data_IF_870321435231
#
_entry.id   IF_870321435231
#
_cell.length_a   1.000
_cell.length_b   1.000
_cell.length_c   1.000
_cell.angle_alpha   90.00
_cell.angle_beta   90.00
_cell.angle_gamma   90.00
#
_symmetry.space_group_name_H-M   'P 1'
#
loop_
_entity.id
_entity.type
_entity.pdbx_description
1 polymer ?
#
# COMPACT_ATOMS: atom_id res chain seq x y z
N UNK A 1 -14.56 13.17 19.22
CA UNK A 1 -14.93 13.81 18.15
C UNK A 1 -14.67 13.47 16.91
N UNK A 2 -15.34 12.70 16.24
CA UNK A 2 -14.79 11.90 14.83
C UNK A 2 -15.50 12.75 13.53
N UNK A 3 -14.40 13.91 12.91
CA UNK A 3 -15.16 14.36 12.09
C UNK A 3 -15.42 13.47 10.91
N UNK A 4 -16.90 13.38 10.61
CA UNK A 4 -17.07 12.36 9.61
C UNK A 4 -16.65 13.22 8.36
N UNK A 5 -16.06 12.52 7.27
CA UNK A 5 -15.82 13.13 6.27
C UNK A 5 -17.15 13.52 4.78
N UNK A 6 -17.30 14.24 4.68
CA UNK A 6 -18.00 14.31 4.00
C UNK A 6 -18.39 14.71 2.89
N UNK A 7 -19.41 13.30 1.73
CA UNK A 7 -19.03 13.32 0.96
C UNK A 7 -18.85 14.28 -0.36
N UNK A 8 -18.13 14.36 -1.35
CA UNK A 8 -18.07 14.93 -2.46
C UNK A 8 -17.66 14.27 -3.34
N UNK A 9 -18.67 14.77 -4.37
CA UNK A 9 -19.17 14.85 -6.10
C UNK A 9 -17.81 14.85 -6.59
N UNK A 10 -17.09 13.39 -7.36
CA UNK A 10 -15.82 13.93 -7.76
C UNK A 10 -15.22 14.77 -8.73
N UNK A 11 -16.28 15.42 -9.29
CA UNK A 11 -16.07 16.37 -10.20
C UNK A 11 -15.82 17.87 -9.50
N UNK A 12 -16.47 18.16 -8.45
CA UNK A 12 -16.24 19.18 -7.53
C UNK A 12 -14.96 18.87 -6.76
N UNK A 13 -14.40 17.29 -6.13
CA UNK A 13 -12.80 17.18 -6.03
C UNK A 13 -12.24 17.70 -6.46
N UNK A 14 -12.01 17.33 -7.63
CA UNK A 14 -11.14 17.40 -8.86
C UNK A 14 -11.17 19.11 -9.24
N UNK A 15 -12.41 20.22 -9.70
CA UNK A 15 -11.98 21.51 -9.65
C UNK A 15 -11.23 22.63 -8.20
N UNK A 16 -11.88 21.94 -6.96
CA UNK A 16 -10.97 22.25 -6.07
C UNK A 16 -9.33 21.70 -5.67
N UNK A 17 -8.76 20.30 -6.33
CA UNK A 17 -7.65 20.27 -6.26
C UNK A 17 -7.12 21.35 -7.68
N UNK A 18 -7.30 21.18 -8.91
CA UNK A 18 -6.86 22.31 -9.87
C UNK A 18 -7.03 24.00 -9.13
N UNK A 19 -8.11 24.29 -8.86
CA UNK A 19 -7.68 25.56 -7.76
C UNK A 19 -7.10 25.84 -6.52
N UNK A 20 -6.56 24.94 -6.13
CA UNK A 20 -5.76 24.91 -5.23
C UNK A 20 -4.21 24.51 -6.07
N UNK A 21 -3.70 23.72 -6.73
CA UNK A 21 -2.61 23.85 -7.27
C UNK A 21 -2.05 25.06 -8.39
N UNK A 22 -3.39 25.87 -8.80
CA UNK A 22 -3.38 27.26 -9.43
C UNK A 22 -3.09 28.52 -8.32
N UNK A 23 -3.08 28.11 -6.90
CA UNK A 23 -2.69 29.29 -6.30
C UNK A 23 -1.46 29.04 -5.51
N UNK A 24 -0.95 29.96 -5.95
CA UNK A 24 0.84 30.18 -5.45
C UNK A 24 1.41 29.54 -4.16
N UNK A 25 1.69 28.40 -4.04
CA UNK A 25 2.08 27.72 -2.88
C UNK A 25 3.59 27.56 -3.18
N UNK A 26 4.04 27.88 -4.67
CA UNK A 26 5.21 27.52 -4.82
C UNK A 26 6.65 27.79 -4.51
N UNK A 27 6.80 28.35 -3.56
CA UNK A 27 8.34 29.21 -3.07
C UNK A 27 8.74 27.56 -1.79
N UNK A 28 7.58 27.49 -1.24
CA UNK A 28 7.88 26.36 -0.21
C UNK A 28 7.85 25.35 0.41
N UNK A 29 6.92 24.88 -0.94
CA UNK A 29 6.96 23.18 -1.09
C UNK A 29 7.83 22.54 -0.89
N UNK A 30 8.86 22.46 -1.38
CA UNK A 30 10.24 21.15 -1.62
C UNK A 30 11.47 22.24 -1.02
N UNK A 31 11.95 21.92 -0.26
CA UNK A 31 12.98 22.18 0.38
C UNK A 31 14.68 21.23 0.29
N UNK A 32 15.28 21.90 -0.72
CA UNK A 32 16.43 21.12 -0.81
C UNK A 32 18.00 21.01 -0.04
N UNK A 33 17.94 20.74 1.13
CA UNK A 33 19.13 20.94 1.98
C UNK A 33 20.54 19.58 1.02
N UNK A 34 20.24 19.07 0.22
CA UNK A 34 21.04 18.04 -0.32
C UNK A 34 21.94 19.00 -1.48
N UNK A 35 23.07 17.99 -1.85
CA UNK A 35 24.32 18.74 -2.41
C UNK A 35 24.04 17.99 -4.14
N UNK A 36 22.99 17.35 -4.10
CA UNK A 36 22.65 17.17 -5.38
C UNK A 36 21.13 18.32 -5.82
N UNK A 37 21.59 18.87 -7.13
CA UNK A 37 20.30 19.80 -7.55
C UNK A 37 19.37 18.91 -7.78
N UNK A 38 17.98 19.28 -8.13
CA UNK A 38 16.60 18.63 -8.65
C UNK A 38 16.56 19.39 -9.75
N UNK A 39 16.02 18.25 -10.41
CA UNK A 39 15.61 18.18 -12.15
C UNK A 39 13.99 19.22 -12.10
N UNK A 40 13.73 20.12 -12.85
CA UNK A 40 12.10 20.11 -13.07
C UNK A 40 11.45 19.30 -13.21
N UNK A 41 11.44 18.22 -13.88
CA UNK A 41 10.74 16.57 -13.53
C UNK A 41 10.40 16.03 -11.56
N UNK A 42 11.75 16.32 -11.20
CA UNK A 42 11.47 15.87 -9.54
C UNK A 42 10.69 16.99 -8.67
N UNK A 43 11.18 18.43 -9.30
CA UNK A 43 10.29 19.25 -8.40
C UNK A 43 8.77 18.88 -8.53
N UNK A 44 8.07 19.05 -10.02
CA UNK A 44 6.67 18.04 -10.81
C UNK A 44 6.34 17.52 -9.61
N UNK A 45 7.00 16.01 -9.69
CA UNK A 45 6.97 14.76 -9.17
C UNK A 45 6.99 15.44 -7.31
N UNK A 46 7.91 15.75 -6.78
CA UNK A 46 7.61 16.12 -5.70
C UNK A 46 6.25 17.28 -4.82
N UNK A 47 6.40 17.76 -6.08
CA UNK A 47 4.77 18.71 -5.78
C UNK A 47 3.36 18.38 -5.55
N UNK A 48 3.42 16.65 -6.42
CA UNK A 48 2.28 16.15 -6.03
C UNK A 48 1.66 15.36 -4.20
N UNK A 49 3.04 16.13 -3.60
CA UNK A 49 2.85 15.17 -2.17
C UNK A 49 3.62 14.19 -1.78
N UNK A 50 4.15 13.80 -0.54
CA UNK A 50 4.52 12.49 -0.39
C UNK A 50 3.67 11.15 -0.17
N UNK A 51 2.17 11.70 -0.27
CA UNK A 51 0.78 10.92 -0.12
C UNK A 51 0.57 10.49 -1.53
N UNK A 52 0.65 10.90 -2.58
CA UNK A 52 0.61 10.61 -3.71
C UNK A 52 1.29 9.55 -4.06
N UNK A 53 -0.28 8.72 -4.89
CA UNK A 53 -0.01 7.17 -5.26
C UNK A 53 -0.10 7.18 -6.31
N UNK A 54 0.83 6.84 -7.62
CA UNK A 54 1.41 6.54 -8.87
C UNK A 54 0.41 5.29 -9.00
N UNK A 55 0.03 5.35 -10.29
CA UNK A 55 -1.25 4.38 -10.65
C UNK A 55 -0.09 3.13 -11.30
N UNK A 56 -0.18 2.50 -10.85
CA UNK A 56 1.13 1.03 -11.69
C UNK A 56 0.63 0.70 -12.94
N UNK A 57 1.62 0.20 -13.59
CA UNK A 57 1.42 0.37 -15.47
C UNK A 57 0.71 -1.37 -15.71
N UNK A 58 1.58 -1.99 -14.92
CA UNK A 58 1.72 -3.53 -14.58
C UNK A 58 1.12 -4.17 -13.88
N UNK A 59 0.29 -5.02 -13.90
CA UNK A 59 -0.36 -6.12 -12.69
C UNK A 59 0.72 -7.20 -12.60
N UNK A 60 1.23 -7.25 -10.98
CA UNK A 60 2.17 -8.10 -10.70
C UNK A 60 1.45 -9.56 -10.08
N UNK A 61 1.52 -10.28 -11.45
CA UNK A 61 0.70 -11.30 -11.05
C UNK A 61 1.87 -12.50 -10.20
N UNK A 62 2.64 -12.13 -9.69
CA UNK A 62 3.47 -13.08 -8.91
C UNK A 62 2.43 -12.79 -7.49
N UNK A 63 2.75 -11.06 -7.37
CA UNK A 63 2.03 -10.83 -5.79
C UNK A 63 0.46 -11.21 -5.84
N UNK A 64 -0.18 -10.89 -6.89
CA UNK A 64 -1.56 -11.63 -7.00
C UNK A 64 -1.67 -13.63 -6.58
N UNK A 65 -0.67 -14.00 -7.22
CA UNK A 65 -0.82 -15.35 -7.16
C UNK A 65 -0.89 -15.55 -5.16
N UNK A 66 0.08 -15.11 -4.71
CA UNK A 66 0.60 -14.82 -3.37
C UNK A 66 -0.65 -14.67 -2.94
N UNK A 67 -1.15 -13.25 -2.89
CA UNK A 67 -2.61 -13.25 -2.45
C UNK A 67 -3.70 -13.86 -2.22
N UNK A 68 -3.49 -14.96 -3.30
CA UNK A 68 -4.44 -15.82 -3.33
C UNK A 68 -4.81 -17.14 -3.10
N UNK A 69 -3.13 -17.49 -2.54
CA UNK A 69 -2.56 -18.06 -1.73
C UNK A 69 -2.60 -18.36 -0.35
N UNK A 70 -2.10 -17.09 -0.10
CA UNK A 70 -2.54 -16.81 1.36
C UNK A 70 -3.92 -16.43 1.93
N UNK A 71 -4.82 -15.99 0.92
CA UNK A 71 -6.21 -15.90 1.59
C UNK A 71 -7.24 -17.05 1.31
N UNK A 72 -6.99 -18.04 0.51
CA UNK A 72 -7.15 -19.62 0.48
C UNK A 72 -6.57 -20.81 1.61
N UNK A 73 -5.53 -19.89 2.02
CA UNK A 73 -4.80 -20.83 3.17
C UNK A 73 -5.36 -20.35 4.23
N UNK A 74 -6.03 -19.18 4.50
CA UNK A 74 -6.51 -18.41 5.78
C UNK A 74 -8.34 -19.31 6.03
N UNK A 75 -8.68 -18.90 4.64
CA UNK A 75 -9.92 -19.57 4.80
C UNK A 75 -10.56 -20.83 5.59
N UNK A 76 -8.82 -22.27 4.51
CA UNK A 76 -9.01 -23.62 5.17
C UNK A 76 -8.46 -23.46 6.50
N UNK A 77 -7.68 -22.90 6.96
CA UNK A 77 -6.97 -22.99 8.17
C UNK A 77 -8.49 -22.43 9.18
N UNK A 78 -9.62 -21.34 9.19
CA UNK A 78 -10.39 -21.04 9.79
C UNK A 78 -11.29 -22.50 9.49
N UNK A 79 -11.23 -22.93 8.60
CA UNK A 79 -12.41 -24.07 8.06
C UNK A 79 -12.20 -25.09 9.25
N UNK A 80 -10.54 -25.59 9.25
CA UNK A 80 -9.77 -26.47 9.84
C UNK A 80 -10.10 -26.35 11.54
N UNK A 81 -9.74 -25.76 11.95
CA UNK A 81 -10.21 -25.03 13.39
C UNK A 81 -11.39 -24.58 14.01
N UNK A 82 -12.24 -24.66 13.06
CA UNK A 82 -13.74 -24.37 13.65
C UNK A 82 -14.30 -25.22 14.86
N UNK A 83 -14.37 -26.49 14.53
CA UNK A 83 -14.82 -27.33 15.27
C UNK A 83 -14.11 -27.42 16.93
N UNK A 84 -12.59 -27.10 16.71
CA UNK A 84 -12.02 -27.24 17.82
C UNK A 84 -12.21 -25.91 18.95
N UNK A 85 -13.05 -24.82 18.32
CA UNK A 85 -13.22 -23.82 19.03
C UNK A 85 -14.76 -24.10 20.01
N UNK A 86 -15.19 -24.77 19.47
CA UNK A 86 -16.92 -25.65 20.41
C UNK A 86 -16.18 -26.54 21.08
N UNK A 87 -15.32 -27.40 20.87
CA UNK A 87 -15.11 -28.27 22.33
C UNK A 87 -14.20 -28.12 23.08
N UNK A 88 -13.72 -26.63 23.15
CA UNK A 88 -12.82 -25.94 24.02
C UNK A 88 -13.57 -24.71 25.34
N UNK A 89 -14.90 -24.43 24.93
CA UNK A 89 -15.60 -23.62 25.52
C UNK A 89 -15.64 -24.06 26.96
N UNK A 90 -15.73 -25.58 27.51
CA UNK A 90 -16.18 -26.00 28.74
C UNK A 90 -14.45 -26.00 29.43
N UNK A 91 -13.68 -25.65 29.16
CA UNK A 91 -12.36 -25.93 29.25
C UNK A 91 -11.71 -25.03 30.44
N UNK A 92 -11.84 -24.82 31.49
CA UNK A 92 -11.17 -23.96 32.75
C UNK A 92 -10.21 -23.55 32.33
N UNK A 93 -9.32 -23.98 31.74
CA UNK A 93 -8.06 -23.05 31.31
C UNK A 93 -7.71 -22.67 29.68
N UNK A 94 -8.91 -21.92 29.45
CA UNK A 94 -9.29 -21.04 28.24
C UNK A 94 -7.88 -19.62 28.96
N UNK A 95 -6.85 -19.82 29.26
CA UNK A 95 -6.10 -18.42 29.14
C UNK A 95 -5.81 -17.77 28.09
N UNK A 96 -6.35 -16.67 28.16
CA UNK A 96 -5.94 -15.68 26.77
C UNK A 96 -4.98 -15.63 26.51
N UNK A 97 -5.30 -16.43 24.82
CA UNK A 97 -3.95 -16.40 24.25
C UNK A 97 -3.27 -15.46 23.83
N UNK A 98 -2.33 -15.29 24.07
CA UNK A 98 -1.24 -13.94 23.86
C UNK A 98 -0.02 -14.81 22.79
N UNK A 99 -0.15 -14.33 21.52
CA UNK A 99 0.94 -14.93 20.45
C UNK A 99 1.79 -14.48 20.84
N UNK A 100 2.98 -15.69 20.94
CA UNK A 100 4.22 -15.41 21.20
C UNK A 100 5.10 -15.01 19.74
N UNK A 101 5.46 -13.49 20.19
CA UNK A 101 6.23 -12.50 18.87
C UNK A 101 7.24 -13.24 18.36
N UNK A 102 8.07 -14.85 18.85
CA UNK A 102 9.11 -14.91 18.64
C UNK A 102 8.80 -16.44 18.03
N UNK A 103 7.42 -16.75 17.51
CA UNK A 103 7.15 -17.83 17.27
C UNK A 103 6.96 -18.30 15.68
N UNK A 104 7.70 -18.34 14.74
CA UNK A 104 7.61 -18.27 13.46
C UNK A 104 6.65 -18.65 13.33
N UNK A 105 5.61 -18.50 11.81
CA UNK A 105 4.81 -18.78 11.16
C UNK A 105 4.71 -20.07 10.53
N UNK A 106 3.62 -20.90 11.24
CA UNK A 106 3.75 -22.25 10.08
C UNK A 106 3.51 -22.36 8.94
N UNK A 107 4.27 -23.20 8.12
CA UNK A 107 4.29 -23.09 6.31
C UNK A 107 3.02 -24.09 6.11
N UNK A 108 2.42 -24.91 7.23
CA UNK A 108 1.63 -25.85 6.81
C UNK A 108 -0.25 -25.24 6.74
N UNK A 109 -0.48 -26.00 5.60
CA UNK A 109 -1.87 -25.53 4.83
C UNK A 109 -2.77 -27.14 5.32
N UNK A 110 -3.88 -26.89 5.40
CA UNK A 110 -5.01 -28.42 5.26
C UNK A 110 -4.88 -28.47 4.04
N UNK A 111 -5.30 -29.86 3.68
CA UNK A 111 -5.19 -30.59 2.54
C UNK A 111 -6.80 -30.40 1.88
N UNK A 112 -6.99 -30.10 0.75
CA UNK A 112 -7.96 -30.29 -0.16
C UNK A 112 -8.79 -31.53 -0.03
N UNK A 113 -10.04 -31.32 0.17
CA UNK A 113 -11.29 -32.53 -0.24
C UNK A 113 -12.11 -32.79 0.72
N UNK A 114 -11.76 -32.24 2.24
CA UNK A 114 -12.83 -32.19 3.80
C UNK A 114 -13.90 -31.55 3.23
N UNK A 115 -13.96 -30.20 2.59
CA UNK A 115 -15.61 -29.74 2.19
C UNK A 115 -15.38 -29.39 0.98
N UNK A 116 -16.05 -30.21 0.05
CA UNK A 116 -16.56 -29.71 -1.45
C UNK A 116 -17.15 -28.26 -1.78
N UNK A 117 -17.76 -27.88 -0.96
CA UNK A 117 -18.07 -26.70 -1.30
C UNK A 117 -17.68 -25.49 -1.29
N UNK A 118 -16.66 -25.61 -0.31
CA UNK A 118 -15.39 -24.86 0.58
C UNK A 118 -13.97 -25.22 -0.72
N UNK A 119 -14.11 -26.14 -1.02
CA UNK A 119 -13.14 -26.08 -2.38
C UNK A 119 -13.53 -25.60 -3.59
N UNK A 120 -14.88 -25.82 -4.14
CA UNK A 120 -15.49 -24.85 -5.17
C UNK A 120 -15.59 -23.61 -5.03
N UNK A 121 -15.53 -22.64 -3.96
CA UNK A 121 -15.93 -22.02 -3.61
C UNK A 121 -14.52 -21.23 -4.19
N UNK A 122 -13.37 -21.78 -3.35
CA UNK A 122 -12.35 -21.21 -3.56
C UNK A 122 -11.70 -21.37 -4.94
N UNK A 123 -11.61 -22.28 -5.55
CA UNK A 123 -11.75 -22.40 -6.77
C UNK A 123 -11.90 -21.21 -7.99
N UNK A 124 -13.46 -21.25 -7.47
CA UNK A 124 -14.53 -19.92 -8.00
C UNK A 124 -13.45 -18.67 -8.29
N UNK A 125 -13.38 -18.50 -6.72
CA UNK A 125 -12.49 -16.90 -6.28
C UNK A 125 -10.94 -16.80 -7.33
N UNK A 126 -10.66 -17.91 -6.77
CA UNK A 126 -9.33 -18.21 -7.45
C UNK A 126 -8.94 -17.96 -9.10
N UNK A 127 -9.98 -18.29 -10.02
CA UNK A 127 -10.31 -18.42 -10.96
C UNK A 127 -11.18 -17.03 -11.37
N UNK A 128 -11.91 -16.29 -11.10
CA UNK A 128 -12.58 -14.85 -11.08
C UNK A 128 -11.08 -14.20 -10.84
N UNK A 129 -10.10 -13.84 -9.59
CA UNK A 129 -8.93 -13.00 -9.54
C UNK A 129 -7.96 -13.24 -10.29
N UNK A 130 -7.77 -14.42 -10.89
CA UNK A 130 -6.80 -14.90 -11.63
C UNK A 130 -7.18 -14.59 -13.35
N UNK A 131 -8.18 -14.95 -13.70
CA UNK A 131 -8.73 -15.30 -15.10
C UNK A 131 -9.62 -13.65 -15.74
N UNK A 132 -10.40 -13.09 -14.73
CA UNK A 132 -10.99 -11.74 -15.26
C UNK A 132 -9.64 -10.83 -15.76
N UNK A 133 -9.86 -10.56 -17.27
CA UNK A 133 -8.73 -9.94 -17.66
C UNK A 133 -9.14 -8.29 -16.75
N UNK A 134 -8.35 -7.73 -16.66
CA UNK A 134 -8.45 -6.61 -15.43
C UNK A 134 -9.27 -5.27 -16.91
N UNK A 135 -10.33 -5.45 -16.59
CA UNK A 135 -11.84 -5.11 -17.78
C UNK A 135 -11.66 -3.28 -18.06
N UNK A 136 -10.92 -2.91 -16.69
CA UNK A 136 -10.86 -0.90 -16.45
C UNK A 136 -9.05 -0.68 -17.42
N UNK A 137 -9.44 0.07 -18.50
CA UNK A 137 -8.35 1.04 -18.63
C UNK A 137 -7.64 1.73 -17.48
N UNK A 138 -6.57 1.00 -17.36
CA UNK A 138 -6.24 1.80 -16.23
C UNK A 138 -4.96 3.39 -16.58
N UNK A 139 -5.58 4.34 -16.29
CA UNK A 139 -5.27 5.95 -16.45
C UNK A 139 -3.40 6.23 -16.10
N UNK A 140 -2.35 6.23 -16.66
CA UNK A 140 -1.33 7.05 -16.04
C UNK A 140 -1.36 8.19 -15.07
N UNK A 141 -1.09 8.38 -14.06
CA UNK A 141 -1.30 9.82 -13.29
C UNK A 141 -0.19 10.60 -13.56
N UNK A 142 0.87 9.93 -13.77
CA UNK A 142 2.36 10.16 -13.69
C UNK A 142 3.01 10.30 -15.45
N UNK A 143 3.63 11.78 -15.95
CA UNK A 143 3.98 11.74 -16.83
C UNK A 143 5.55 10.68 -17.01
N UNK A 144 5.84 10.41 -18.20
CA UNK A 144 6.99 9.45 -18.21
C UNK A 144 8.20 10.38 -18.04
N UNK A 145 8.53 11.74 -17.45
CA UNK A 145 9.47 12.34 -17.31
C UNK A 145 9.47 11.89 -15.99
N UNK A 146 8.24 12.59 -15.55
CA UNK A 146 7.75 11.78 -13.72
C UNK A 146 7.94 10.97 -13.24
N UNK A 147 7.87 9.59 -13.99
CA UNK A 147 8.30 8.17 -13.98
C UNK A 147 9.84 8.44 -13.96
N UNK A 148 10.72 8.24 -14.81
CA UNK A 148 11.99 8.59 -14.47
C UNK A 148 12.74 9.66 -13.56
N UNK A 149 11.80 10.31 -13.39
CA UNK A 149 12.57 10.83 -12.03
C UNK A 149 12.02 10.17 -10.54
N UNK A 150 11.13 9.86 -10.60
CA UNK A 150 10.45 8.90 -9.37
C UNK A 150 11.46 7.34 -9.13
N UNK A 151 12.11 6.68 -10.92
CA UNK A 151 12.83 6.05 -10.42
C UNK A 151 14.22 6.63 -10.00
N UNK A 152 14.94 7.50 -10.30
CA UNK A 152 16.26 8.15 -10.09
C UNK A 152 15.83 8.91 -8.56
N UNK A 153 15.26 9.43 -7.93
CA UNK A 153 15.33 9.60 -6.25
C UNK A 153 14.67 8.26 -5.80
N UNK A 154 14.47 7.57 -5.91
CA UNK A 154 14.26 5.86 -5.66
C UNK A 154 15.54 4.90 -5.31
N UNK A 155 16.21 5.04 -6.39
CA UNK A 155 17.24 4.63 -6.56
C UNK A 155 18.87 4.98 -5.92
N UNK A 156 18.44 6.18 -5.42
CA UNK A 156 19.54 7.15 -5.08
C UNK A 156 19.62 7.07 -3.23
N UNK A 157 20.90 6.09 -2.54
CA UNK A 157 20.89 6.21 -1.66
C UNK A 157 21.35 7.08 -0.43
N UNK A 158 21.85 8.20 -1.12
CA UNK A 158 22.88 9.03 -0.96
C UNK A 158 22.20 10.15 -0.15
N UNK A 159 20.82 10.56 -1.15
CA UNK A 159 19.71 11.21 -0.39
C UNK A 159 18.65 10.61 0.53
N UNK A 160 17.94 11.78 1.54
CA UNK A 160 16.81 11.47 2.25
C UNK A 160 15.29 12.08 1.69
N UNK A 161 14.30 12.01 1.57
CA UNK A 161 13.41 12.50 1.48
C UNK A 161 12.29 12.49 2.79
N UNK A 162 12.04 13.31 3.43
CA UNK A 162 11.26 13.59 4.48
C UNK A 162 9.85 14.97 4.60
N UNK A 163 8.99 14.47 5.07
CA UNK A 163 7.59 15.26 5.37
C UNK A 163 8.58 16.48 6.38
N UNK A 164 8.87 17.88 6.15
CA UNK A 164 8.90 18.80 7.46
C UNK A 164 8.03 18.66 8.63
N UNK A 165 8.72 19.11 9.53
CA UNK A 165 8.24 19.16 11.44
C UNK A 165 7.11 20.03 11.01
N UNK A 166 7.34 21.32 10.41
CA UNK A 166 6.67 22.32 10.54
C UNK A 166 6.57 22.82 9.10
N UNK A 167 5.09 23.39 8.45
CA UNK A 167 5.08 23.78 7.07
C UNK A 167 4.78 22.72 6.60
N UNK A 168 4.56 21.99 6.21
CA UNK A 168 4.37 20.61 5.43
C UNK A 168 4.91 20.61 4.51
N UNK A 169 6.10 21.19 4.06
CA UNK A 169 6.55 20.86 3.08
C UNK A 169 7.75 19.54 3.14
N UNK A 170 8.27 19.37 1.94
CA UNK A 170 8.78 18.36 2.17
C UNK A 170 10.69 18.61 1.30
N UNK A 171 11.20 18.46 2.32
CA UNK A 171 12.34 18.31 3.36
C UNK A 171 13.58 17.10 2.09
N UNK A 172 14.73 17.27 1.60
CA UNK A 172 15.59 16.67 0.41
C UNK A 172 16.85 17.07 1.49
N UNK A 173 17.56 15.93 2.09
CA UNK A 173 18.77 16.10 2.94
C UNK A 173 19.83 14.96 2.34
N UNK A 174 21.45 15.25 2.74
CA UNK A 174 22.23 13.81 2.80
C UNK A 174 22.00 12.89 3.83
N UNK A 175 21.96 11.76 3.30
CA UNK A 175 21.54 10.58 4.14
C UNK A 175 23.07 10.67 5.25
N UNK A 176 24.32 11.37 5.26
CA UNK A 176 24.97 11.42 5.79
C UNK A 176 24.52 12.64 7.12
N UNK A 177 24.61 13.55 6.70
CA UNK A 177 23.69 14.63 7.47
C UNK A 177 22.66 14.63 8.42
N UNK A 178 21.45 13.67 7.87
CA UNK A 178 20.50 13.21 8.52
C UNK A 178 21.23 12.19 10.18
N UNK A 179 21.97 10.83 9.51
CA UNK A 179 22.37 10.07 10.51
C UNK A 179 23.27 10.76 11.55
N UNK A 180 24.45 11.93 11.15
CA UNK A 180 25.01 12.64 12.20
C UNK A 180 24.28 13.21 13.43
N UNK A 181 23.17 13.24 13.14
CA UNK A 181 22.06 13.98 13.96
C UNK A 181 21.55 13.53 15.30
#
# INVERSE_FOLDING_TARGET
MTRKRKYIKRNIYRKIQKNSANSNGSKHAIVNLSHKPLDIHHISLLSKGLNFSPTNESHNEIEQLTDVLLFTRRIRLKHHYDNKTKENEDNPANEEYTPNPFKLSSGWTPPPGKNKDLDSFINCIAKDICQEPQKRKQYRNLRPEELAALKDLKEDKEIIIKPADKGGAIVIMNRVDYIKK
#
